data_IF_954786781505
#
_entry.id   IF_954786781505
#
_cell.length_a   1.000
_cell.length_b   1.000
_cell.length_c   1.000
_cell.angle_alpha   90.00
_cell.angle_beta   90.00
_cell.angle_gamma   90.00
#
_symmetry.space_group_name_H-M   'P 1'
#
loop_
_entity.id
_entity.type
_entity.pdbx_description
1 polymer ?
#
# COMPACT_ATOMS: atom_id res chain seq x y z
N UNK A 1 9.35 4.64 9.23
CA UNK A 1 10.24 3.78 9.41
C UNK A 1 11.74 4.39 9.62
N UNK A 2 11.64 5.68 8.60
CA UNK A 2 12.96 6.18 8.59
C UNK A 2 13.51 6.99 10.01
N UNK A 3 12.11 7.28 10.64
CA UNK A 3 12.22 7.90 11.93
C UNK A 3 12.48 6.98 13.29
N UNK A 4 12.03 5.76 13.34
CA UNK A 4 12.25 4.80 13.66
C UNK A 4 13.62 4.00 13.71
N UNK A 5 14.32 4.00 12.50
CA UNK A 5 15.97 3.72 12.57
C UNK A 5 16.96 4.70 12.86
N UNK A 6 16.56 6.09 12.89
CA UNK A 6 17.13 7.30 13.76
C UNK A 6 17.05 7.04 15.21
N UNK A 7 16.16 6.76 15.47
CA UNK A 7 15.65 6.36 17.08
C UNK A 7 16.44 5.57 17.65
N UNK A 8 16.66 4.38 16.78
CA UNK A 8 17.77 3.28 17.32
C UNK A 8 19.06 3.47 17.41
N UNK A 9 19.32 4.18 16.38
CA UNK A 9 21.05 4.40 15.81
C UNK A 9 21.04 5.59 16.92
N UNK A 10 20.50 6.86 17.49
CA UNK A 10 20.60 7.57 17.75
C UNK A 10 20.30 7.60 19.63
N UNK A 11 20.21 5.71 19.73
CA UNK A 11 19.83 5.72 21.29
C UNK A 11 20.98 5.31 22.01
N UNK A 12 21.49 5.34 23.25
CA UNK A 12 22.15 4.76 24.45
C UNK A 12 22.70 3.54 24.52
N UNK A 13 22.11 2.85 23.47
CA UNK A 13 22.17 1.58 24.16
C UNK A 13 23.44 1.27 22.99
N UNK A 14 24.05 -0.23 23.69
CA UNK A 14 25.54 -0.46 23.18
C UNK A 14 25.04 -0.89 21.60
N UNK A 15 25.96 -0.86 20.70
CA UNK A 15 26.23 -1.50 19.38
C UNK A 15 24.83 -2.75 18.89
N UNK A 16 25.73 -3.78 19.36
CA UNK A 16 24.81 -5.34 19.63
C UNK A 16 23.50 -4.95 20.10
N UNK A 17 22.63 -4.03 20.67
CA UNK A 17 21.42 -4.03 20.64
C UNK A 17 20.59 -2.97 20.34
N UNK A 18 21.71 -2.24 19.82
CA UNK A 18 21.03 -1.71 18.36
C UNK A 18 20.74 -2.37 16.98
N UNK A 19 22.09 -3.31 16.84
CA UNK A 19 22.01 -4.51 15.65
C UNK A 19 20.55 -5.01 15.89
N UNK A 20 20.17 -5.80 16.46
CA UNK A 20 19.17 -6.67 17.35
C UNK A 20 18.06 -5.92 16.78
N UNK A 21 17.90 -4.55 17.42
CA UNK A 21 16.89 -4.03 16.73
C UNK A 21 15.98 -3.50 15.31
N UNK A 22 17.71 -3.14 14.90
CA UNK A 22 17.97 -3.14 13.23
C UNK A 22 17.17 -4.24 12.50
N UNK A 23 17.30 -5.31 12.90
CA UNK A 23 17.39 -6.95 12.53
C UNK A 23 16.00 -7.10 13.25
N UNK A 24 15.26 -6.73 13.94
CA UNK A 24 14.21 -6.89 14.20
C UNK A 24 12.95 -6.10 13.29
N UNK A 25 13.18 -4.80 13.03
CA UNK A 25 12.94 -4.15 12.07
C UNK A 25 12.84 -5.29 10.45
N UNK A 26 13.84 -5.15 9.91
CA UNK A 26 13.65 -6.08 9.05
C UNK A 26 12.86 -6.61 8.61
N UNK A 27 13.19 -8.69 10.29
CA UNK A 27 11.74 -8.96 10.10
C UNK A 27 10.40 -8.68 9.94
N UNK A 28 10.19 -7.34 10.33
CA UNK A 28 8.61 -6.60 10.66
C UNK A 28 8.51 -6.41 9.52
N UNK A 29 8.85 -5.90 8.81
CA UNK A 29 9.17 -4.76 6.98
C UNK A 29 9.09 -6.25 5.91
N UNK A 30 9.82 -7.32 6.35
CA UNK A 30 9.47 -8.78 5.41
C UNK A 30 8.31 -9.50 5.69
N UNK A 31 7.06 -8.84 7.19
CA UNK A 31 5.86 -9.33 7.16
C UNK A 31 4.90 -8.99 6.40
N UNK A 32 5.10 -7.47 5.80
CA UNK A 32 4.23 -6.19 5.54
C UNK A 32 3.55 -6.89 4.54
N UNK A 33 2.57 -6.58 4.28
CA UNK A 33 1.49 -6.70 3.19
C UNK A 33 1.38 -5.28 2.56
N UNK A 34 1.60 -4.98 1.13
CA UNK A 34 0.20 -3.59 0.72
C UNK A 34 -0.49 -3.78 -0.19
N UNK A 35 -1.66 -3.41 -0.70
CA UNK A 35 -2.73 -3.39 -1.40
C UNK A 35 -3.13 -2.20 -1.79
N UNK A 36 -2.82 -2.07 -3.25
CA UNK A 36 -4.07 -1.05 -3.94
C UNK A 36 -4.83 -1.66 -4.81
N UNK A 37 -6.38 -1.19 -4.29
CA UNK A 37 -7.46 -1.61 -4.83
C UNK A 37 -7.74 -1.21 -6.12
N UNK A 38 -7.24 -0.54 -7.03
CA UNK A 38 -7.26 0.45 -7.93
C UNK A 38 -6.02 0.81 -8.64
N UNK A 39 -5.20 -0.06 -8.79
CA UNK A 39 -3.72 0.20 -8.59
C UNK A 39 -3.13 1.15 -9.99
N UNK A 40 -4.26 0.96 -11.33
CA UNK A 40 -3.99 1.55 -12.31
C UNK A 40 -2.46 0.60 -13.21
N UNK A 41 -1.67 1.70 -13.89
CA UNK A 41 -0.60 1.05 -13.73
C UNK A 41 0.64 0.97 -13.00
N UNK A 42 0.01 0.95 -11.57
CA UNK A 42 0.31 0.39 -9.92
C UNK A 42 1.53 1.57 -9.64
N UNK A 43 1.60 2.63 -10.20
CA UNK A 43 2.67 3.70 -9.74
C UNK A 43 2.52 4.21 -8.02
N UNK A 44 1.42 3.86 -6.83
CA UNK A 44 1.63 3.63 -5.72
C UNK A 44 2.59 2.47 -5.37
N UNK A 45 2.35 1.55 -6.05
CA UNK A 45 2.92 0.17 -5.53
C UNK A 45 4.40 0.06 -5.86
N UNK A 46 4.86 0.96 -7.05
CA UNK A 46 6.29 1.05 -7.31
C UNK A 46 6.96 1.99 -6.54
N UNK A 47 6.44 3.05 -6.34
CA UNK A 47 7.07 4.02 -5.00
C UNK A 47 7.24 3.35 -3.55
N UNK A 48 5.98 2.45 -3.15
CA UNK A 48 5.84 1.95 -1.66
C UNK A 48 7.20 1.01 -1.68
N UNK A 49 7.36 0.20 -2.89
CA UNK A 49 8.33 -0.76 -3.05
C UNK A 49 9.47 -0.35 -3.14
N UNK A 50 9.80 1.27 -3.67
CA UNK A 50 11.47 1.10 -3.61
C UNK A 50 11.41 2.20 -2.55
N UNK A 51 10.64 2.67 -1.53
CA UNK A 51 11.22 3.70 -0.61
C UNK A 51 11.30 2.25 0.92
N UNK A 52 10.43 1.17 0.33
CA UNK A 52 11.24 0.16 1.40
C UNK A 52 12.46 -0.59 1.03
N UNK A 53 12.61 -0.80 -0.24
CA UNK A 53 13.92 -0.79 -0.98
C UNK A 53 14.87 -0.33 -0.32
N UNK A 54 14.92 1.39 0.29
CA UNK A 54 16.00 2.16 0.53
C UNK A 54 15.93 2.18 2.06
N UNK A 55 14.69 1.97 2.37
CA UNK A 55 14.93 1.57 3.84
C UNK A 55 15.53 0.56 3.88
N UNK A 56 15.36 -0.81 3.48
CA UNK A 56 16.07 -2.19 3.92
C UNK A 56 17.45 -1.43 3.64
N UNK A 57 18.11 -1.31 2.89
CA UNK A 57 19.24 -0.61 2.19
C UNK A 57 20.20 0.06 3.50
N UNK A 58 19.64 1.09 3.93
CA UNK A 58 19.81 1.93 5.09
C UNK A 58 20.14 1.30 6.12
N UNK A 59 19.28 0.38 6.75
CA UNK A 59 19.58 -0.26 7.88
C UNK A 59 20.28 -1.69 7.85
N UNK A 60 21.19 -2.16 6.52
CA UNK A 60 22.45 -2.85 6.42
C UNK A 60 23.63 -1.55 6.22
N UNK A 61 23.64 -0.86 5.93
CA UNK A 61 24.30 0.34 6.08
C UNK A 61 24.44 0.88 7.34
N UNK A 62 23.47 0.92 8.05
CA UNK A 62 23.74 0.98 9.86
C UNK A 62 24.29 0.18 10.28
N UNK A 63 23.66 -0.80 10.28
CA UNK A 63 24.88 -2.43 10.78
C UNK A 63 25.91 -2.21 10.13
N UNK A 64 26.01 -2.47 9.65
CA UNK A 64 27.94 -1.90 9.15
C UNK A 64 28.62 -0.68 9.20
N UNK A 65 28.00 0.24 9.78
CA UNK A 65 28.53 1.84 10.75
C UNK A 65 28.76 1.09 11.90
N UNK A 66 27.67 0.19 12.98
CA UNK A 66 27.82 -0.30 14.09
C UNK A 66 28.98 -1.90 14.15
N UNK A 67 29.60 -2.02 13.29
CA UNK A 67 30.29 -2.88 12.91
C UNK A 67 30.46 -4.56 12.93
N UNK A 68 28.83 -4.16 13.15
CA UNK A 68 28.08 -5.48 12.97
C UNK A 68 27.28 -6.24 11.34
N UNK A 69 28.36 -5.77 10.46
CA UNK A 69 28.28 -6.50 9.04
C UNK A 69 27.64 -7.59 8.73
N UNK A 70 26.70 -8.08 8.26
CA UNK A 70 25.72 -9.24 7.79
C UNK A 70 25.58 -9.49 6.62
N UNK A 71 25.74 -10.64 5.83
CA UNK A 71 25.36 -11.02 4.93
C UNK A 71 24.24 -10.07 4.25
N UNK A 72 23.85 -9.55 3.15
CA UNK A 72 22.47 -9.21 2.40
C UNK A 72 21.57 -10.12 2.44
N UNK A 73 20.80 -10.29 2.82
CA UNK A 73 19.12 -11.20 2.43
C UNK A 73 18.02 -9.89 2.22
N UNK A 74 17.70 -10.57 1.20
CA UNK A 74 16.67 -9.76 0.65
C UNK A 74 15.00 -10.40 1.30
N UNK A 75 14.93 -8.95 2.53
CA UNK A 75 13.97 -9.23 3.04
C UNK A 75 12.28 -8.56 2.71
N UNK A 76 12.63 -7.05 1.64
CA UNK A 76 11.51 -6.89 0.71
C UNK A 76 11.27 -7.27 -0.45
N UNK A 77 10.50 -7.98 -0.97
CA UNK A 77 10.05 -8.97 -2.12
C UNK A 77 8.70 -8.47 -3.02
N UNK A 78 9.50 -8.33 -4.19
CA UNK A 78 7.58 -8.40 -4.78
C UNK A 78 6.65 -9.10 -4.36
N UNK A 79 6.33 -10.22 -4.04
CA UNK A 79 5.14 -10.81 -3.48
C UNK A 79 4.83 -10.35 -1.98
N UNK A 80 5.18 -9.29 -1.49
CA UNK A 80 4.52 -8.46 -0.41
C UNK A 80 3.48 -7.22 -1.18
N UNK A 81 3.59 -7.16 -2.33
CA UNK A 81 2.71 -5.53 -3.26
C UNK A 81 1.64 -6.57 -4.40
N UNK A 82 0.37 -6.11 -3.90
CA UNK A 82 -0.62 -6.54 -4.36
C UNK A 82 -1.78 -5.59 -5.14
N UNK A 83 -1.75 -5.76 -6.32
CA UNK A 83 -2.93 -4.36 -6.90
C UNK A 83 -4.00 -5.41 -7.75
N UNK A 84 -5.10 -4.31 -7.57
CA UNK A 84 -6.52 -4.79 -8.17
C UNK A 84 -6.65 -3.87 -9.40
N UNK A 85 -6.89 -3.96 -10.98
CA UNK A 85 -6.78 -3.18 -11.78
C UNK A 85 -8.10 -3.74 -12.76
N UNK A 86 -9.16 -2.80 -13.47
CA UNK A 86 -10.32 -3.58 -13.98
C UNK A 86 -9.23 -3.87 -15.55
N UNK A 87 -8.79 -2.56 -16.20
CA UNK A 87 -8.38 -2.38 -17.22
C UNK A 87 -7.26 -3.38 -17.11
N UNK A 88 -7.34 -4.54 -17.83
CA UNK A 88 -6.70 -5.48 -18.35
C UNK A 88 -4.86 -4.80 -18.79
N UNK A 89 -4.74 -3.94 -19.90
CA UNK A 89 -3.63 -3.26 -20.32
C UNK A 89 -3.35 -2.61 -19.07
N UNK A 90 -3.68 -1.89 -18.11
CA UNK A 90 -2.77 -1.08 -17.19
C UNK A 90 -2.76 -2.57 -15.94
N UNK A 91 -3.06 -3.63 -15.70
CA UNK A 91 -2.70 -4.33 -15.29
C UNK A 91 -1.37 -4.95 -15.49
N UNK A 92 -1.57 -5.52 -16.64
CA UNK A 92 -0.30 -5.83 -17.32
C UNK A 92 1.01 -4.62 -17.25
N UNK A 93 0.93 -3.27 -17.38
CA UNK A 93 1.71 -2.54 -17.11
C UNK A 93 2.11 -2.34 -16.23
N UNK A 94 1.55 -2.39 -14.64
CA UNK A 94 1.82 -2.55 -13.50
C UNK A 94 2.82 -3.81 -13.03
N UNK A 95 2.30 -4.80 -13.76
CA UNK A 95 3.22 -6.34 -13.39
C UNK A 95 4.17 -5.74 -14.01
N UNK A 96 4.84 -5.35 -15.14
CA UNK A 96 5.71 -5.11 -15.87
C UNK A 96 6.94 -4.36 -15.10
N UNK A 97 5.90 -2.82 -14.89
CA UNK A 97 6.47 -1.92 -13.48
C UNK A 97 7.04 -1.81 -12.81
N UNK A 98 6.51 -3.07 -11.91
CA UNK A 98 7.15 -4.05 -10.75
C UNK A 98 8.55 -4.30 -11.14
N UNK A 99 8.34 -5.65 -12.08
CA UNK A 99 9.43 -6.18 -12.62
C UNK A 99 10.95 -5.02 -12.88
N UNK A 100 10.54 -3.83 -13.07
CA UNK A 100 11.55 -2.85 -13.52
C UNK A 100 11.99 -2.24 -12.45
N UNK A 101 10.98 -2.02 -11.61
CA UNK A 101 10.86 -1.55 -10.06
C UNK A 101 12.15 -2.56 -9.09
N UNK A 102 12.06 -3.33 -9.81
CA UNK A 102 12.90 -4.26 -8.33
C UNK A 102 14.44 -4.51 -9.49
N UNK A 103 14.44 -4.77 -10.74
CA UNK A 103 15.76 -4.66 -11.25
C UNK A 103 16.45 -3.29 -10.72
N UNK A 104 15.69 -2.32 -11.10
CA UNK A 104 16.39 -0.68 -10.97
C UNK A 104 16.59 -0.87 -9.26
N UNK A 105 15.92 -1.10 -8.29
CA UNK A 105 16.69 -1.46 -7.17
C UNK A 105 17.65 -2.30 -6.41
N UNK A 106 17.81 -3.63 -7.80
CA UNK A 106 18.97 -4.31 -7.60
C UNK A 106 20.23 -3.48 -8.05
N UNK A 107 20.31 -2.48 -9.03
CA UNK A 107 21.25 -1.98 -9.59
C UNK A 107 21.80 -0.89 -8.19
N UNK A 108 21.08 0.12 -7.86
CA UNK A 108 21.34 0.71 -6.36
C UNK A 108 21.89 0.13 -5.35
N UNK A 109 21.00 -1.35 -5.22
CA UNK A 109 21.69 -1.94 -3.91
C UNK A 109 23.03 -2.13 -4.35
N UNK A 110 23.59 -3.26 -5.64
CA UNK A 110 24.46 -3.31 -5.76
C UNK A 110 25.78 -2.12 -5.93
N UNK A 111 25.62 -1.01 -5.80
CA UNK A 111 26.10 0.36 -6.50
C UNK A 111 26.75 0.49 -4.82
N UNK A 112 25.36 0.54 -3.82
CA UNK A 112 25.41 0.85 -2.45
C UNK A 112 26.31 -0.66 -1.53
N UNK A 113 25.99 -1.04 -2.03
CA UNK A 113 26.68 -2.49 -0.71
C UNK A 113 27.56 -3.63 -1.61
N UNK A 114 28.76 -3.17 -1.70
CA UNK A 114 30.01 -4.08 -2.16
C UNK A 114 29.63 -5.53 -2.13
N UNK A 115 29.05 -5.85 -0.99
CA UNK A 115 28.30 -7.47 -0.71
C UNK A 115 27.54 -8.22 -1.58
N UNK A 116 26.87 -7.21 -2.39
CA UNK A 116 25.80 -7.54 -2.75
C UNK A 116 25.95 -8.14 -4.41
N UNK A 117 25.26 -9.64 -4.42
CA UNK A 117 25.70 -10.06 -5.53
C UNK A 117 24.92 -9.61 -7.00
N UNK A 118 25.37 -9.37 -8.26
CA UNK A 118 25.01 -8.92 -9.41
C UNK A 118 23.54 -8.78 -9.56
N UNK A 119 22.96 -7.82 -10.08
CA UNK A 119 21.18 -8.02 -10.65
C UNK A 119 21.48 -8.73 -11.78
N UNK A 120 20.40 -9.65 -11.46
CA UNK A 120 19.97 -10.55 -12.23
C UNK A 120 18.52 -10.24 -12.71
N UNK A 121 17.87 -10.22 -14.04
CA UNK A 121 16.47 -10.27 -14.00
C UNK A 121 15.79 -10.93 -14.03
N UNK A 122 15.61 -11.29 -12.47
CA UNK A 122 14.46 -12.38 -12.58
C UNK A 122 12.90 -11.97 -12.53
N UNK A 123 12.73 -13.09 -13.26
CA UNK A 123 11.00 -12.52 -13.25
C UNK A 123 10.13 -13.41 -12.01
N UNK A 124 10.11 -12.40 -10.43
CA UNK A 124 10.17 -13.43 -9.44
C UNK A 124 8.35 -13.01 -9.86
N UNK A 125 7.96 -13.91 -8.80
CA UNK A 125 6.80 -14.12 -8.60
C UNK A 125 5.98 -12.54 -8.04
N UNK A 126 5.27 -12.06 -8.79
CA UNK A 126 4.96 -10.92 -7.49
C UNK A 126 3.42 -11.30 -7.25
N UNK A 127 3.40 -10.75 -5.60
CA UNK A 127 2.30 -10.91 -4.67
C UNK A 127 0.71 -11.46 -5.60
N UNK A 128 1.00 -10.47 -6.49
CA UNK A 128 -0.64 -10.64 -7.45
C UNK A 128 -1.05 -9.27 -8.10
N UNK A 129 -0.79 -8.82 -9.36
CA UNK A 129 -2.15 -7.78 -9.99
C UNK A 129 -2.74 -8.80 -10.74
N UNK A 130 -4.54 -8.41 -9.75
CA UNK A 130 -4.90 -9.11 -10.52
C UNK A 130 -6.24 -8.10 -11.02
N UNK A 131 -6.65 -8.80 -12.54
CA UNK A 131 -7.30 -7.70 -13.50
C UNK A 131 -8.29 -8.48 -13.08
N UNK A 132 -9.50 -7.54 -12.30
CA UNK A 132 -10.53 -7.84 -11.97
C UNK A 132 -10.78 -6.45 -11.85
N UNK A 133 -12.30 -6.02 -11.06
CA UNK A 133 -13.48 -5.17 -10.47
C UNK A 133 -13.31 -5.34 -9.01
N UNK A 134 -12.43 -4.59 -7.96
CA UNK A 134 -12.01 -4.40 -6.79
C UNK A 134 -13.85 -4.67 -6.08
N UNK A 135 -14.53 -4.14 -6.93
CA UNK A 135 -16.00 -4.08 -5.85
C UNK A 135 -16.83 -4.84 -6.04
N UNK A 136 -16.02 -6.26 -6.66
CA UNK A 136 -16.47 -7.58 -7.06
C UNK A 136 -15.98 -8.88 -6.86
N UNK A 137 -14.92 -8.15 -6.41
CA UNK A 137 -13.67 -10.03 -5.86
C UNK A 137 -13.62 -9.25 -4.27
N UNK A 138 -13.24 -10.78 -3.97
CA UNK A 138 -13.23 -10.23 -1.64
C UNK A 138 -11.84 -10.30 -1.97
N UNK A 139 -11.02 -9.12 -1.65
CA UNK A 139 -10.22 -8.21 -1.05
C UNK A 139 -9.02 -9.31 -0.28
N UNK A 140 -9.94 -10.34 0.59
CA UNK A 140 -8.48 -11.27 1.39
C UNK A 140 -8.21 -12.51 0.36
N UNK A 141 -8.96 -12.48 -0.61
CA UNK A 141 -8.12 -13.65 -1.45
C UNK A 141 -7.27 -13.26 -2.46
N UNK A 142 -7.45 -11.52 -2.60
CA UNK A 142 -6.35 -11.23 -3.74
C UNK A 142 -5.14 -10.87 -2.86
N UNK A 143 -5.25 -10.58 -1.16
CA UNK A 143 -4.20 -10.50 -0.23
C UNK A 143 -4.46 -10.86 1.28
N UNK A 144 -4.59 -12.17 1.17
CA UNK A 144 -4.54 -12.75 2.39
C UNK A 144 -3.95 -12.22 3.57
N UNK A 145 -4.45 -12.01 4.36
CA UNK A 145 -4.12 -11.96 5.81
C UNK A 145 -4.53 -12.87 7.23
N UNK A 146 -3.85 -12.66 8.30
CA UNK A 146 -4.17 -13.20 9.39
C UNK A 146 -4.85 -11.66 10.30
N UNK A 147 -5.08 -11.98 11.38
CA UNK A 147 -5.17 -11.13 12.70
C UNK A 147 -3.81 -10.27 12.52
N UNK A 148 -2.83 -10.87 13.24
CA UNK A 148 -1.75 -10.83 13.40
C UNK A 148 -0.86 -9.96 12.23
N UNK A 149 -0.98 -9.67 11.00
CA UNK A 149 -0.12 -9.25 10.05
C UNK A 149 -0.75 -7.78 9.47
N UNK A 150 0.38 -7.19 8.97
CA UNK A 150 0.44 -5.93 8.86
C UNK A 150 -0.02 -5.71 7.38
N UNK A 151 -1.13 -5.01 7.07
CA UNK A 151 -1.17 -4.57 5.38
C UNK A 151 -1.71 -3.40 5.75
N UNK A 152 -1.11 -2.74 4.40
CA UNK A 152 -1.35 -1.28 4.20
C UNK A 152 -1.74 -1.50 2.95
N UNK A 153 -3.18 -0.95 3.21
CA UNK A 153 -4.05 -0.34 1.64
C UNK A 153 -3.96 0.95 1.81
N UNK A 154 -3.44 1.11 0.16
CA UNK A 154 -3.22 2.52 -0.18
C UNK A 154 -3.86 2.97 -1.46
N UNK A 155 -4.56 3.78 -2.42
CA UNK A 155 -4.41 4.05 -3.97
C UNK A 155 -5.04 5.54 -3.76
N UNK A 156 -5.23 5.76 -5.31
CA UNK A 156 -6.22 6.54 -5.67
C UNK A 156 -7.52 6.22 -6.19
N UNK A 157 -8.50 5.38 -5.54
CA UNK A 157 -9.52 4.74 -6.29
C UNK A 157 -10.32 6.08 -7.53
N UNK A 158 -11.26 5.53 -8.32
CA UNK A 158 -12.43 6.29 -8.70
C UNK A 158 -12.90 7.03 -8.05
N UNK A 159 -13.11 8.40 -8.33
CA UNK A 159 -13.80 9.24 -7.60
C UNK A 159 -15.65 9.78 -8.31
N UNK A 160 -16.83 9.14 -8.53
CA UNK A 160 -17.48 9.83 -9.74
C UNK A 160 -18.59 9.77 -8.53
N UNK A 161 -19.36 10.89 -9.17
CA UNK A 161 -20.39 11.91 -8.18
C UNK A 161 -21.97 10.59 -8.32
N UNK A 162 -22.69 10.50 -6.97
CA UNK A 162 -23.89 9.69 -7.16
C UNK A 162 -24.91 9.90 -8.25
N UNK A 163 -24.81 10.74 -9.12
CA UNK A 163 -25.91 11.00 -10.53
C UNK A 163 -25.23 10.72 -11.42
N UNK A 164 -23.79 10.70 -11.58
CA UNK A 164 -23.16 10.44 -13.18
C UNK A 164 -22.96 8.49 -12.82
N UNK A 165 -23.55 8.05 -11.98
CA UNK A 165 -22.97 6.29 -11.95
C UNK A 165 -24.13 5.69 -12.92
N UNK A 166 -23.42 4.90 -13.88
CA UNK A 166 -24.14 3.77 -14.61
C UNK A 166 -25.21 2.77 -13.62
N UNK A 167 -25.56 1.78 -14.87
CA UNK A 167 -26.82 0.83 -14.51
C UNK A 167 -25.80 0.02 -13.32
N UNK A 168 -24.35 -0.65 -13.38
CA UNK A 168 -23.69 -1.65 -12.79
C UNK A 168 -22.90 -0.66 -11.87
N UNK A 169 -22.50 0.12 -12.01
CA UNK A 169 -21.89 1.43 -10.90
C UNK A 169 -22.44 1.15 -9.73
N UNK A 170 -24.58 1.58 -9.91
CA UNK A 170 -25.35 1.45 -8.91
C UNK A 170 -25.49 -0.19 -8.41
N UNK A 171 -25.51 -1.16 -9.20
CA UNK A 171 -25.59 -2.19 -8.94
C UNK A 171 -24.88 -2.72 -7.60
N UNK A 172 -23.29 -2.79 -8.05
CA UNK A 172 -22.09 -2.81 -7.35
C UNK A 172 -22.40 -2.14 -5.68
N UNK A 173 -22.64 -0.40 -5.45
CA UNK A 173 -23.06 0.30 -4.53
C UNK A 173 -24.13 -0.36 -3.77
N UNK A 174 -25.02 -1.07 -4.43
CA UNK A 174 -26.39 -1.48 -3.93
C UNK A 174 -26.23 -3.07 -3.00
N UNK A 175 -24.90 -3.53 -3.92
CA UNK A 175 -24.75 -5.08 -3.11
C UNK A 175 -23.56 -4.73 -1.79
N UNK A 176 -22.85 -3.40 -2.10
CA UNK A 176 -21.96 -3.19 -0.66
C UNK A 176 -22.34 -2.72 0.56
N UNK A 177 -23.46 -1.96 -0.04
CA UNK A 177 -24.09 -1.11 1.51
C UNK A 177 -25.69 -1.55 1.73
N UNK A 178 -26.09 -3.03 1.18
CA UNK A 178 -26.16 -3.88 1.47
C UNK A 178 -26.87 -3.44 3.23
N UNK A 179 -28.30 -2.87 3.50
CA UNK A 179 -28.47 -2.79 4.83
C UNK A 179 -28.26 -1.40 5.44
N UNK A 180 -27.45 -0.56 4.63
CA UNK A 180 -26.56 0.89 4.85
C UNK A 180 -28.22 1.74 3.83
N UNK A 181 -28.48 2.90 4.74
CA UNK A 181 -29.94 3.59 3.84
C UNK A 181 -29.22 4.83 3.73
N UNK A 182 -29.71 4.95 2.37
CA UNK A 182 -29.94 6.16 1.87
C UNK A 182 -28.02 6.02 0.97
N UNK A 183 -27.63 4.69 0.72
CA UNK A 183 -26.39 4.73 -0.13
C UNK A 183 -25.98 5.18 -1.49
N UNK A 184 -27.85 5.48 -1.89
CA UNK A 184 -27.68 6.03 -3.38
C UNK A 184 -27.38 7.80 -3.69
N UNK A 185 -26.90 8.33 -2.60
CA UNK A 185 -26.32 9.88 -2.63
C UNK A 185 -24.94 9.49 -2.52
N UNK A 186 -24.02 8.31 -2.15
CA UNK A 186 -22.57 8.35 -1.79
C UNK A 186 -21.98 8.69 -3.30
N UNK A 187 -20.70 9.35 -3.23
CA UNK A 187 -19.79 9.29 -4.50
C UNK A 187 -19.56 7.73 -4.65
N UNK A 188 -18.81 7.12 -5.97
CA UNK A 188 -18.19 5.94 -6.04
C UNK A 188 -17.22 5.31 -5.15
N UNK A 189 -16.07 6.28 -4.61
CA UNK A 189 -15.45 6.44 -3.91
C UNK A 189 -15.51 5.54 -2.68
N UNK A 190 -16.76 5.78 -2.09
CA UNK A 190 -17.15 5.37 -0.96
C UNK A 190 -17.13 3.91 -0.51
N UNK A 191 -17.20 3.56 -2.10
CA UNK A 191 -17.45 1.84 -1.75
C UNK A 191 -16.19 1.53 -1.70
N UNK A 192 -14.84 1.73 -1.97
CA UNK A 192 -13.54 1.54 -1.29
C UNK A 192 -13.28 1.89 0.16
N UNK A 193 -13.65 3.22 0.29
CA UNK A 193 -13.49 2.90 1.79
C UNK A 193 -13.97 2.54 2.70
N UNK A 194 -15.29 1.65 2.07
CA UNK A 194 -16.06 0.44 2.72
C UNK A 194 -15.70 -0.48 3.20
N UNK A 195 -15.49 -1.08 1.99
CA UNK A 195 -14.65 -2.37 1.73
C UNK A 195 -13.15 -2.30 2.29
N UNK A 196 -12.86 -1.59 1.72
CA UNK A 196 -11.11 -1.31 2.74
C UNK A 196 -11.30 -1.15 4.57
N UNK A 197 -12.14 -0.44 4.68
CA UNK A 197 -12.95 -0.33 6.19
C UNK A 197 -13.33 -1.97 7.24
N UNK A 198 -13.71 -2.46 6.56
CA UNK A 198 -14.31 -3.86 6.50
C UNK A 198 -13.05 -4.84 6.11
N UNK A 199 -12.14 -4.74 5.48
CA UNK A 199 -10.58 -5.55 5.23
C UNK A 199 -10.11 -5.29 6.35
N UNK A 200 -10.23 -4.53 7.00
CA UNK A 200 -9.05 -3.77 8.26
C UNK A 200 -9.56 -3.83 9.57
N UNK A 201 -10.83 -4.31 9.53
CA UNK A 201 -11.28 -4.47 10.84
C UNK A 201 -10.91 -5.51 11.95
N UNK A 202 -10.86 -4.90 13.13
CA UNK A 202 -10.48 -5.89 14.20
C UNK A 202 -8.97 -6.67 13.77
N UNK A 203 -7.80 -5.56 13.05
CA UNK A 203 -6.43 -6.19 12.72
C UNK A 203 -5.60 -5.12 12.83
N UNK A 204 -4.49 -4.95 12.71
CA UNK A 204 -3.31 -3.59 13.31
C UNK A 204 -2.71 -2.94 11.52
N UNK A 205 -3.84 -3.33 10.20
CA UNK A 205 -4.20 -3.11 9.17
C UNK A 205 -4.25 -1.76 8.94
N UNK A 206 -3.68 -1.14 7.90
CA UNK A 206 -4.43 0.57 8.06
C UNK A 206 -4.15 0.56 6.19
N UNK A 207 -5.24 1.65 6.28
CA UNK A 207 -5.99 2.03 5.41
C UNK A 207 -5.79 3.42 5.05
N UNK A 208 -5.60 3.98 3.77
CA UNK A 208 -5.26 5.70 3.32
C UNK A 208 -5.15 5.64 1.77
N UNK A 209 -6.33 6.58 1.44
CA UNK A 209 -6.88 6.67 0.15
C UNK A 209 -6.80 8.17 -0.50
N UNK A 210 -6.16 8.42 -1.59
CA UNK A 210 -6.29 9.88 -2.13
C UNK A 210 -7.94 10.38 -2.36
N UNK A 211 -8.43 11.49 -2.51
CA UNK A 211 -9.89 11.38 -2.65
C UNK A 211 -10.02 12.63 -2.67
N UNK A 212 -10.84 12.72 -3.20
CA UNK A 212 -12.08 14.56 -3.64
C UNK A 212 -12.44 14.86 -1.98
N UNK A 213 -12.27 16.90 -1.91
CA UNK A 213 -12.61 16.81 -0.78
C UNK A 213 -14.31 16.61 -1.03
N UNK A 214 -15.28 16.19 -1.58
CA UNK A 214 -16.16 15.57 -2.07
C UNK A 214 -16.36 14.91 -0.60
N UNK A 215 -15.57 14.03 0.47
CA UNK A 215 -16.01 13.29 1.11
C UNK A 215 -16.57 13.93 2.37
N UNK A 216 -16.10 15.14 2.78
CA UNK A 216 -15.54 15.99 3.61
C UNK A 216 -16.92 16.82 3.45
N UNK A 217 -17.68 16.95 2.61
CA UNK A 217 -19.06 18.24 2.29
C UNK A 217 -20.06 17.40 2.46
N UNK A 218 -20.84 18.31 2.80
CA UNK A 218 -22.72 18.45 2.25
C UNK A 218 -22.89 16.87 2.95
N UNK A 219 -23.76 16.49 2.41
CA UNK A 219 -24.55 14.54 2.66
C UNK A 219 -23.92 13.35 2.90
N UNK A 220 -22.50 13.16 1.63
CA UNK A 220 -21.17 12.82 2.19
C UNK A 220 -20.93 12.30 3.57
N UNK A 221 -20.41 13.20 4.41
CA UNK A 221 -20.31 13.03 5.44
C UNK A 221 -21.01 12.40 6.65
N UNK A 222 -22.27 12.72 6.71
CA UNK A 222 -22.86 11.77 7.63
C UNK A 222 -23.08 10.69 6.83
N UNK A 223 -23.42 10.12 6.01
CA UNK A 223 -24.07 8.73 5.22
C UNK A 223 -22.26 8.06 5.18
N UNK A 224 -21.21 8.58 4.45
CA UNK A 224 -19.90 8.13 4.13
C UNK A 224 -19.55 7.79 5.42
N UNK A 225 -19.34 8.46 6.50
CA UNK A 225 -18.16 7.91 7.72
C UNK A 225 -18.89 7.38 8.67
N UNK A 226 -20.22 7.67 8.61
CA UNK A 226 -20.86 6.78 10.08
C UNK A 226 -21.43 5.40 10.18
N UNK A 227 -20.88 4.79 9.07
CA UNK A 227 -20.92 3.18 8.99
C UNK A 227 -19.66 2.71 8.81
N UNK A 228 -18.13 3.76 8.24
CA UNK A 228 -17.00 3.24 8.45
C UNK A 228 -16.52 3.36 9.66
N UNK A 229 -17.13 4.41 10.57
CA UNK A 229 -16.57 4.55 12.12
C UNK A 229 -17.00 3.86 12.67
N UNK A 230 -17.85 3.22 12.49
CA UNK A 230 -18.55 1.42 13.33
C UNK A 230 -17.44 0.63 13.29
N UNK A 231 -16.82 0.59 12.24
CA UNK A 231 -15.73 -0.71 12.11
C UNK A 231 -14.26 -0.09 12.11
N UNK A 232 -13.77 1.30 12.05
CA UNK A 232 -12.35 1.65 12.19
C UNK A 232 -12.42 3.39 12.72
N UNK A 233 -11.18 3.44 13.08
CA UNK A 233 -11.25 5.05 13.42
C UNK A 233 -9.91 5.88 12.92
N UNK A 234 -9.96 7.50 11.90
CA UNK A 234 -9.34 7.97 11.40
C UNK A 234 -8.52 8.49 12.67
N UNK A 235 -7.30 7.73 11.61
CA UNK A 235 -5.87 8.18 12.89
C UNK A 235 -5.02 9.60 12.15
N UNK A 236 -5.38 9.92 10.85
CA UNK A 236 -5.08 11.17 10.38
C UNK A 236 -5.77 11.14 9.29
N UNK A 237 -5.99 12.61 8.53
CA UNK A 237 -6.19 13.43 7.23
C UNK A 237 -5.65 14.96 7.15
N UNK A 238 -5.24 14.64 6.12
CA UNK A 238 -4.76 15.79 5.22
C UNK A 238 -5.64 16.67 4.92
N UNK A 239 -5.49 18.34 4.80
CA UNK A 239 -6.36 19.13 4.20
C UNK A 239 -5.96 19.10 2.50
N UNK A 240 -6.98 19.36 1.50
CA UNK A 240 -6.64 19.35 0.11
C UNK A 240 -5.50 20.12 0.04
N UNK A 241 -4.72 19.31 -1.51
CA UNK A 241 -3.79 19.90 -1.99
C UNK A 241 -3.35 20.19 -3.03
N UNK A 242 -2.72 21.09 -3.73
CA UNK A 242 -2.97 20.67 -5.18
C UNK A 242 -2.45 19.38 -5.86
N UNK A 243 -3.47 18.94 -6.47
CA UNK A 243 -2.43 17.46 -7.32
C UNK A 243 -1.35 17.81 -8.55
N UNK A 244 -0.33 17.64 -8.37
CA UNK A 244 1.46 18.07 -8.99
C UNK A 244 1.29 17.10 -10.04
N UNK A 245 0.63 16.85 -11.22
CA UNK A 245 1.60 16.26 -12.57
C UNK A 245 2.05 16.21 -13.05
N UNK A 246 3.70 15.64 -13.07
CA UNK A 246 4.95 16.30 -13.68
C UNK A 246 4.33 15.61 -15.14
N UNK A 247 3.45 14.92 -15.41
CA UNK A 247 3.04 14.63 -17.20
C UNK A 247 2.20 16.12 -17.44
N UNK A 248 3.25 16.58 -18.50
CA UNK A 248 2.77 17.23 -19.36
C UNK A 248 1.30 16.92 -20.01
N UNK A 249 -0.26 16.98 -19.58
CA UNK A 249 -0.91 17.30 -20.52
C UNK A 249 -0.68 17.53 -21.96
#
# INVERSE_FOLDING_TARGET
LNDKISEIVDSELKNNNKAKKLIELLERISKMKFLDPACGSGNFLIIAYKELRRVEMRIYEELENLGEAQLYLEYVKLDQFYGIEIDNFASDVAMLSMWIADHQMNVELAEKLKSAARPTIPLKKIGGIYNANALRINWQEVCPRTEDEEVFIFGNPPYLGARLLNKEQNQEMEDIFKGVTQYKRLDYIGAWFYLGAKYIEHTNSKLSFVSTNSICQGEQVALMWKPILELVEISFAYTSFKWQNSAKA
#
